data_IF_179993166707
#
_entry.id   IF_179993166707
#
_cell.length_a   1.000
_cell.length_b   1.000
_cell.length_c   1.000
_cell.angle_alpha   90.00
_cell.angle_beta   90.00
_cell.angle_gamma   90.00
#
_symmetry.space_group_name_H-M   'P 1'
#
loop_
_entity.id
_entity.type
_entity.pdbx_description
1 polymer ?
#
# COMPACT_ATOMS: atom_id res chain seq x y z
N UNK A 1 0.74 67.60 3.32
CA UNK A 1 1.39 65.89 2.50
C UNK A 1 0.97 64.29 2.92
N UNK A 2 0.36 64.01 2.15
CA UNK A 2 -0.65 62.84 2.44
C UNK A 2 0.54 62.00 1.53
N UNK A 3 1.47 60.25 2.47
CA UNK A 3 1.49 59.15 1.56
C UNK A 3 0.44 58.29 1.19
N UNK A 4 -0.20 58.56 0.68
CA UNK A 4 -0.10 57.07 -0.02
C UNK A 4 0.39 55.98 0.12
N UNK A 5 -0.07 54.81 0.95
CA UNK A 5 0.53 53.93 0.84
C UNK A 5 -0.39 52.97 -0.03
N UNK A 6 0.35 52.09 -0.68
CA UNK A 6 -0.39 51.01 -1.38
C UNK A 6 -0.15 49.89 -0.99
N UNK A 7 -0.10 48.42 -0.91
CA UNK A 7 -0.16 47.29 -1.29
C UNK A 7 -1.72 46.50 0.17
N UNK A 8 -2.46 46.00 -0.62
CA UNK A 8 -3.07 45.19 -0.05
C UNK A 8 -2.67 43.70 -1.04
N UNK A 9 -2.75 42.61 -0.37
CA UNK A 9 -2.54 41.07 -1.54
C UNK A 9 -1.42 40.96 -1.79
N UNK A 10 -0.80 39.37 -1.27
CA UNK A 10 -1.80 38.51 -1.30
C UNK A 10 -0.77 37.47 0.35
N UNK A 11 -1.22 37.21 1.42
CA UNK A 11 -1.18 36.15 2.05
C UNK A 11 -1.58 34.89 1.69
N UNK A 12 -0.88 34.27 0.45
CA UNK A 12 -1.38 32.94 0.30
C UNK A 12 -0.16 32.25 0.44
N UNK A 13 0.12 31.99 1.93
CA UNK A 13 1.23 30.79 2.52
C UNK A 13 0.58 29.67 1.73
N UNK A 14 0.86 28.81 1.05
CA UNK A 14 0.54 27.60 0.93
C UNK A 14 1.22 26.61 1.87
N UNK A 15 0.06 26.41 2.49
CA UNK A 15 0.35 25.38 3.87
C UNK A 15 0.18 24.37 3.15
N UNK A 16 1.49 23.57 2.84
CA UNK A 16 2.51 22.19 2.53
C UNK A 16 1.47 21.37 3.55
N UNK A 17 0.55 21.02 3.30
CA UNK A 17 -0.17 19.88 4.16
C UNK A 17 0.91 18.56 3.56
N UNK A 18 1.78 18.46 3.66
CA UNK A 18 2.58 17.10 3.26
C UNK A 18 1.86 16.26 4.23
N UNK A 19 0.83 15.44 4.37
CA UNK A 19 0.20 14.64 5.10
C UNK A 19 1.34 13.51 5.69
N UNK A 20 1.92 13.54 6.63
CA UNK A 20 2.40 12.84 7.47
C UNK A 20 2.38 11.69 6.96
N UNK A 21 2.81 10.41 6.10
CA UNK A 21 2.31 9.10 5.98
C UNK A 21 2.93 8.68 7.71
N UNK A 22 2.41 8.99 8.64
CA UNK A 22 2.58 7.92 9.90
C UNK A 22 2.96 7.00 9.47
N UNK A 23 4.13 6.37 9.60
CA UNK A 23 5.13 5.34 9.24
C UNK A 23 4.15 4.44 10.61
N UNK A 24 3.16 4.09 10.05
CA UNK A 24 2.32 2.88 11.36
C UNK A 24 3.33 1.69 11.25
N UNK A 25 3.47 1.44 12.25
CA UNK A 25 4.41 0.21 12.85
C UNK A 25 3.91 -1.01 11.71
N UNK A 26 5.19 -1.55 11.03
CA UNK A 26 4.99 -2.63 10.26
C UNK A 26 3.84 -3.46 10.79
N UNK A 27 3.13 -4.16 10.14
CA UNK A 27 1.96 -4.79 10.33
C UNK A 27 2.63 -6.28 10.33
N UNK A 28 3.19 -7.14 11.19
CA UNK A 28 3.89 -7.91 10.83
C UNK A 28 2.64 -9.30 11.31
N UNK A 29 1.32 -9.12 11.66
CA UNK A 29 0.36 -9.95 12.09
C UNK A 29 0.08 -10.03 10.75
N UNK A 30 -0.35 -9.19 9.54
CA UNK A 30 -0.83 -9.54 8.64
C UNK A 30 0.20 -10.09 8.39
N UNK A 31 1.53 -9.94 7.86
CA UNK A 31 2.06 -10.28 7.07
C UNK A 31 2.45 -11.82 7.88
N UNK A 32 2.45 -12.24 9.01
CA UNK A 32 3.11 -13.36 9.32
C UNK A 32 1.86 -14.66 9.10
N UNK A 33 0.66 -13.84 9.09
CA UNK A 33 -1.25 -14.23 8.90
C UNK A 33 -0.76 -14.87 7.27
N UNK A 34 -0.35 -13.97 6.53
CA UNK A 34 -0.39 -14.09 4.69
C UNK A 34 0.69 -15.29 4.55
N UNK A 35 1.93 -15.32 5.30
CA UNK A 35 2.63 -16.61 5.23
C UNK A 35 2.17 -18.39 5.61
N UNK A 36 1.68 -17.61 6.61
CA UNK A 36 0.47 -19.06 7.42
C UNK A 36 -0.44 -19.18 6.00
N UNK A 37 -1.13 -18.56 5.93
CA UNK A 37 -2.11 -18.98 4.38
C UNK A 37 -1.53 -19.25 3.23
N UNK A 38 -0.12 -19.18 2.82
CA UNK A 38 0.63 -19.94 1.81
C UNK A 38 1.05 -20.97 2.08
N UNK A 39 1.32 -20.97 3.09
CA UNK A 39 1.90 -22.35 4.01
C UNK A 39 1.02 -23.64 3.86
N UNK A 40 -0.22 -23.04 4.45
CA UNK A 40 -1.58 -23.96 4.02
C UNK A 40 -1.53 -24.58 3.34
N UNK A 41 -1.88 -23.92 1.86
CA UNK A 41 -2.35 -24.08 0.64
C UNK A 41 -1.22 -24.62 -0.14
N UNK A 42 -0.12 -24.95 0.97
CA UNK A 42 1.17 -25.41 0.26
C UNK A 42 2.29 -24.67 -1.03
N UNK A 43 1.60 -23.31 -1.04
CA UNK A 43 2.04 -22.51 -2.04
C UNK A 43 3.19 -22.11 -1.63
N UNK A 44 3.66 -21.87 -0.38
CA UNK A 44 4.74 -20.48 0.02
C UNK A 44 6.16 -20.89 -0.39
N UNK A 45 6.04 -22.19 -0.86
CA UNK A 45 7.61 -22.49 -1.96
C UNK A 45 7.12 -22.11 -3.68
N UNK A 46 6.18 -21.89 -4.34
CA UNK A 46 6.32 -21.23 -5.21
C UNK A 46 6.35 -19.87 -5.37
N UNK A 47 5.77 -19.07 -4.58
CA UNK A 47 5.59 -17.85 -4.48
C UNK A 47 7.03 -17.04 -3.98
N UNK A 48 6.91 -17.88 -3.21
CA UNK A 48 8.79 -17.22 -2.73
C UNK A 48 9.70 -17.09 -3.96
N UNK A 49 9.56 -18.26 -4.98
CA UNK A 49 10.39 -18.46 -6.10
C UNK A 49 9.94 -17.75 -7.21
N UNK A 50 8.68 -17.82 -7.58
CA UNK A 50 8.03 -17.03 -8.84
C UNK A 50 7.40 -15.86 -9.14
N UNK A 51 6.93 -15.31 -7.18
CA UNK A 51 6.06 -14.71 -7.16
C UNK A 51 4.59 -15.40 -6.93
N UNK A 52 3.77 -14.53 -6.93
CA UNK A 52 1.91 -14.43 -7.08
C UNK A 52 1.65 -13.80 -8.07
N UNK A 53 0.51 -14.35 -9.04
CA UNK A 53 -0.33 -14.09 -9.78
C UNK A 53 -1.50 -13.32 -9.63
N UNK A 54 -1.14 -12.11 -9.96
CA UNK A 54 -2.92 -11.15 -9.65
C UNK A 54 -4.27 -11.90 -9.79
N UNK A 55 -4.28 -12.62 -10.57
CA UNK A 55 -5.39 -13.44 -11.14
C UNK A 55 -5.67 -14.11 -10.15
N UNK A 56 -4.36 -15.11 -9.89
CA UNK A 56 -4.25 -16.34 -8.93
C UNK A 56 -4.67 -15.67 -7.36
N UNK A 57 -4.19 -14.72 -6.84
CA UNK A 57 -4.42 -14.01 -5.71
C UNK A 57 -5.79 -13.46 -5.56
N UNK A 58 -6.36 -12.75 -6.39
CA UNK A 58 -8.15 -12.37 -6.46
C UNK A 58 -8.79 -13.84 -6.48
N UNK A 59 -8.56 -14.60 -7.72
CA UNK A 59 -9.52 -16.10 -7.39
C UNK A 59 -9.40 -17.00 -6.96
N UNK A 60 -8.30 -17.03 -6.05
CA UNK A 60 -7.75 -18.98 -5.22
C UNK A 60 -7.50 -17.91 -3.62
N UNK A 61 -7.08 -16.91 -3.55
CA UNK A 61 -6.82 -16.12 -2.31
C UNK A 61 -7.82 -15.83 -1.76
N UNK A 62 -8.88 -14.69 -2.40
CA UNK A 62 -9.61 -14.06 -1.91
C UNK A 62 -9.07 -12.68 -1.46
N UNK A 63 -7.80 -12.09 -2.39
CA UNK A 63 -7.13 -10.54 -2.30
C UNK A 63 -8.22 -9.93 -3.43
N UNK A 64 -8.30 -8.59 -2.65
CA UNK A 64 -8.95 -7.98 -3.59
C UNK A 64 -8.00 -5.85 -3.02
N UNK A 65 -8.40 -5.57 -5.11
CA UNK A 65 -7.43 -4.68 -5.15
C UNK A 65 -8.28 -3.81 -4.00
N UNK A 66 -7.84 -2.72 -3.40
CA UNK A 66 -8.33 -1.75 -2.18
C UNK A 66 -8.65 -0.81 -3.08
N UNK A 67 -10.01 -0.14 -2.75
CA UNK A 67 -10.59 1.39 -3.39
C UNK A 67 -9.86 2.48 -3.39
N UNK A 68 -9.19 2.93 -5.00
CA UNK A 68 -8.70 4.00 -5.04
C UNK A 68 -6.73 3.72 -5.20
N UNK A 69 -6.75 2.37 -5.04
CA UNK A 69 -5.03 2.22 -4.77
C UNK A 69 -4.84 2.07 -6.82
N UNK A 70 -3.78 2.52 -7.02
CA UNK A 70 -3.31 2.42 -8.26
C UNK A 70 -2.21 1.18 -8.45
N UNK A 71 -2.34 0.09 -9.09
CA UNK A 71 -1.78 -1.06 -9.45
C UNK A 71 -1.07 -1.25 -10.81
N UNK A 72 -1.00 0.00 -11.53
CA UNK A 72 -0.10 0.22 -12.96
C UNK A 72 1.27 -0.14 -12.81
N UNK A 73 2.04 -0.07 -11.46
CA UNK A 73 3.10 -0.08 -11.46
C UNK A 73 3.74 -1.43 -10.42
N UNK A 74 2.51 -2.11 -10.22
CA UNK A 74 2.32 -3.42 -9.54
C UNK A 74 3.36 -4.89 -10.67
N UNK A 75 4.26 -5.03 -10.76
CA UNK A 75 4.56 -6.50 -11.47
C UNK A 75 3.83 -7.28 -10.84
N UNK A 76 3.37 -8.16 -12.25
CA UNK A 76 2.77 -9.34 -12.57
C UNK A 76 3.64 -10.48 -13.15
N UNK A 77 4.05 -11.46 -12.65
CA UNK A 77 3.70 -11.81 -10.79
C UNK A 77 4.42 -11.22 -10.47
N UNK A 78 3.78 -10.87 -8.80
CA UNK A 78 4.22 -10.10 -7.72
C UNK A 78 4.92 -10.81 -6.82
N UNK A 79 6.34 -10.63 -7.03
CA UNK A 79 7.47 -11.10 -5.85
C UNK A 79 7.20 -11.01 -4.73
N UNK A 80 7.64 -11.99 -4.11
CA UNK A 80 6.99 -12.44 -2.75
C UNK A 80 7.91 -11.14 -1.95
N UNK A 81 8.78 -10.48 -1.98
CA UNK A 81 9.67 -9.17 -1.04
C UNK A 81 8.57 -8.27 -1.34
N UNK A 82 7.85 -7.76 -2.31
CA UNK A 82 6.72 -6.75 -2.78
C UNK A 82 5.52 -7.37 -2.05
N UNK A 83 5.25 -8.12 -1.94
CA UNK A 83 4.00 -9.07 -1.64
C UNK A 83 3.59 -8.65 0.59
N UNK A 84 5.46 -9.21 0.51
CA UNK A 84 5.48 -9.22 2.34
C UNK A 84 5.52 -7.61 2.71
N UNK A 85 6.04 -6.82 1.68
CA UNK A 85 6.16 -5.14 1.70
C UNK A 85 4.74 -4.82 2.20
N UNK A 86 4.06 -5.40 0.78
CA UNK A 86 2.55 -4.60 0.84
C UNK A 86 1.40 -4.73 2.20
N UNK A 87 2.13 -6.54 2.68
CA UNK A 87 1.25 -6.88 3.70
C UNK A 87 1.67 -5.75 4.89
N UNK A 88 2.83 -5.69 5.36
CA UNK A 88 3.87 -4.65 5.90
C UNK A 88 2.92 -3.81 6.70
N UNK A 89 2.70 -2.97 5.29
CA UNK A 89 1.73 -1.74 5.21
C UNK A 89 0.56 -1.72 5.62
N UNK A 90 -0.40 -3.28 6.02
CA UNK A 90 -1.45 -3.02 6.90
C UNK A 90 -2.65 -2.21 6.00
N UNK A 91 -3.27 -1.47 6.53
CA UNK A 91 -4.53 -0.33 6.34
C UNK A 91 -4.00 0.32 5.19
N UNK A 92 -2.70 0.61 4.78
CA UNK A 92 -1.90 1.21 3.42
C UNK A 92 -1.76 0.43 2.46
N UNK A 93 -1.96 -0.87 2.38
CA UNK A 93 -1.70 -1.90 1.29
C UNK A 93 -2.54 -1.01 0.32
N UNK A 94 -1.78 -1.75 -0.70
CA UNK A 94 -2.72 -1.72 -2.09
C UNK A 94 -3.83 -2.49 -1.99
N UNK A 95 -3.71 -3.96 -1.66
CA UNK A 95 -4.42 -4.78 -1.35
C UNK A 95 -5.14 -5.13 -0.30
N UNK A 96 -6.65 -5.73 -0.02
CA UNK A 96 -7.47 -6.13 1.02
C UNK A 96 -7.38 -7.68 0.91
N UNK A 97 -6.78 -8.11 2.17
CA UNK A 97 -6.06 -9.57 2.51
C UNK A 97 -7.56 -9.91 3.29
N UNK A 98 -7.79 -11.07 3.06
CA UNK A 98 -8.78 -11.88 3.98
C UNK A 98 -8.83 -12.51 5.33
N UNK A 99 -6.98 -12.32 5.89
CA UNK A 99 -6.65 -12.64 6.70
C UNK A 99 -6.26 -10.97 7.26
N UNK A 100 -6.21 -10.24 6.81
CA UNK A 100 -6.18 -8.76 7.76
C UNK A 100 -6.99 -8.24 7.72
#
# INVERSE_FOLDING_TARGET
MFPIAAAAALASAAVLTTAGSASASPDTSCMQSGISTLRSAGLLGAVAKNGVDLTYAVESLGVTVRPGADISGVPDPVPFSLLLADHRAGDSSLFVYPWC
#
